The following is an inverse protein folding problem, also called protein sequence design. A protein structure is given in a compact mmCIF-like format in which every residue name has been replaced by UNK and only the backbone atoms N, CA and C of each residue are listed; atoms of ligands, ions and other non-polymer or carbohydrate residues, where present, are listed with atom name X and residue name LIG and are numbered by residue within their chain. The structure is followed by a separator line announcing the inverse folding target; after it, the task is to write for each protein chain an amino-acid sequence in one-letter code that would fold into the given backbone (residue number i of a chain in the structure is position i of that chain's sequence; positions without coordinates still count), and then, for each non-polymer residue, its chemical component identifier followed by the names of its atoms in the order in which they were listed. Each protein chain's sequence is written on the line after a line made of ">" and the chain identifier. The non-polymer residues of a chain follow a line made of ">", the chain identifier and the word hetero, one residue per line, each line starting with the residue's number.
data_IF_405472772884
#
_entry.id   IF_405472772884
#
_cell.length_a   1.000
_cell.length_b   1.000
_cell.length_c   1.000
_cell.angle_alpha   90.00
_cell.angle_beta   90.00
_cell.angle_gamma   90.00
#
_symmetry.space_group_name_H-M   'P 1'
#
loop_
_entity.id
_entity.type
_entity.pdbx_description
1 polymer ?
#
# COMPACT_ATOMS: atom_id res chain seq x y z
N UNK A 1 18.53 -5.17 3.33
CA UNK A 1 16.84 -5.27 3.56
C UNK A 1 16.11 -4.13 2.84
N UNK A 2 15.29 -3.97 1.68
CA UNK A 2 14.64 -2.77 1.78
C UNK A 2 13.44 -3.52 2.19
N UNK A 3 12.73 -1.97 3.07
CA UNK A 3 11.47 -1.52 3.49
C UNK A 3 10.48 -0.67 2.73
N UNK A 4 9.40 -0.88 2.24
CA UNK A 4 8.38 0.52 1.83
C UNK A 4 7.21 0.57 3.07
N UNK A 5 7.35 1.57 3.29
CA UNK A 5 6.70 1.89 4.52
C UNK A 5 5.06 3.10 3.78
N UNK A 6 4.26 2.33 3.54
CA UNK A 6 3.39 3.44 3.05
C UNK A 6 2.21 3.92 4.19
N UNK A 7 2.20 5.15 4.68
CA UNK A 7 0.93 5.45 5.31
C UNK A 7 -0.10 6.23 4.37
N UNK A 8 -1.28 6.00 4.56
CA UNK A 8 -2.83 6.89 4.11
C UNK A 8 -3.83 6.98 4.82
N UNK A 9 -3.48 7.30 5.78
CA UNK A 9 -4.31 8.21 7.13
C UNK A 9 -4.49 9.92 6.82
N UNK A 10 -5.47 9.87 6.87
CA UNK A 10 -6.03 11.50 6.04
C UNK A 10 -5.76 12.00 8.13
N UNK A 11 -5.84 11.56 9.03
CA UNK A 11 -5.77 12.01 10.00
C UNK A 11 -4.23 12.36 10.90
N UNK A 12 -2.95 12.12 9.57
CA UNK A 12 -1.60 12.50 10.44
C UNK A 12 -1.16 12.20 11.67
N UNK A 13 -0.59 12.92 12.30
CA UNK A 13 -0.41 12.18 13.71
C UNK A 13 -1.28 11.24 15.02
N UNK A 14 -2.76 11.84 14.94
CA UNK A 14 -3.86 11.31 15.54
C UNK A 14 -3.77 9.58 14.88
N UNK A 15 -3.33 9.45 13.80
CA UNK A 15 -3.37 8.02 13.12
C UNK A 15 -3.16 6.47 13.58
N UNK A 16 -3.78 5.92 14.58
CA UNK A 16 -3.59 4.55 15.23
C UNK A 16 -2.46 4.10 14.10
N UNK A 17 -3.27 3.75 12.92
CA UNK A 17 -2.10 2.96 11.87
C UNK A 17 -0.94 3.40 11.49
N UNK A 18 -0.82 4.84 11.75
CA UNK A 18 0.68 5.19 11.17
C UNK A 18 1.31 5.14 12.39
N UNK A 19 1.01 5.55 13.67
CA UNK A 19 1.79 4.85 14.92
C UNK A 19 2.21 3.50 15.10
N UNK A 20 1.06 2.34 14.71
CA UNK A 20 1.26 1.03 14.09
C UNK A 20 2.18 0.94 13.34
N UNK A 21 2.39 1.52 12.25
CA UNK A 21 2.87 1.05 11.44
C UNK A 21 4.45 1.61 11.51
N UNK A 22 4.73 2.77 12.46
CA UNK A 22 6.18 2.79 12.27
C UNK A 22 6.87 1.99 13.60
N UNK A 23 5.60 1.64 14.53
CA UNK A 23 5.87 0.28 15.73
C UNK A 23 6.58 -1.15 15.03
N UNK A 24 6.14 -1.14 13.61
CA UNK A 24 6.33 -2.31 12.98
C UNK A 24 7.71 -2.00 12.20
N UNK A 25 7.72 -0.71 11.77
CA UNK A 25 9.08 -0.79 11.08
C UNK A 25 10.72 -0.30 11.59
N UNK A 26 9.93 0.11 13.36
CA UNK A 26 11.13 0.21 13.94
C UNK A 26 11.64 -1.23 14.33
N UNK A 27 10.69 -2.12 14.74
CA UNK A 27 10.97 -3.55 14.94
C UNK A 27 11.93 -3.97 13.91
N UNK A 28 11.66 -4.25 12.86
CA UNK A 28 12.36 -4.14 11.72
C UNK A 28 13.69 -4.04 11.39
N UNK A 29 13.85 -2.46 11.68
CA UNK A 29 14.94 -2.30 11.79
C UNK A 29 15.83 -2.33 12.75
N UNK A 30 15.49 -2.79 14.17
CA UNK A 30 15.93 -3.11 14.98
C UNK A 30 17.20 -4.19 14.55
N UNK A 31 16.03 -5.03 14.26
CA UNK A 31 16.19 -6.80 13.77
C UNK A 31 17.29 -6.76 12.40
N UNK A 32 17.06 -5.58 11.38
CA UNK A 32 18.54 -5.51 10.74
C UNK A 32 18.96 -4.21 10.51
N UNK A 33 20.02 -4.78 11.03
CA UNK A 33 20.77 -3.20 11.37
C UNK A 33 21.45 -2.68 9.63
N UNK A 34 21.33 -1.76 9.01
CA UNK A 34 21.53 -1.32 7.94
C UNK A 34 20.33 -1.70 6.80
N UNK A 35 19.00 -1.87 7.25
CA UNK A 35 17.57 -1.87 6.20
C UNK A 35 17.52 -0.35 5.30
N UNK A 36 17.56 -0.28 4.34
CA UNK A 36 17.09 0.73 3.59
C UNK A 36 15.67 1.11 3.86
N UNK A 37 15.02 2.37 4.13
CA UNK A 37 14.08 2.85 4.26
C UNK A 37 13.61 3.40 3.12
N UNK A 38 12.02 3.17 2.08
CA UNK A 38 11.62 4.40 1.27
C UNK A 38 9.90 4.24 2.21
N UNK A 39 10.17 5.46 2.39
CA UNK A 39 8.51 6.32 3.28
C UNK A 39 8.03 6.81 2.30
N UNK A 40 6.58 6.75 2.45
CA UNK A 40 5.60 7.24 1.77
C UNK A 40 4.37 7.67 2.56
N UNK A 41 4.30 8.94 2.65
CA UNK A 41 2.82 9.34 3.16
C UNK A 41 1.94 9.86 1.92
N UNK A 42 1.41 9.09 1.83
CA UNK A 42 -0.10 8.90 0.61
C UNK A 42 -1.14 10.12 0.85
N UNK A 43 -1.32 10.72 2.38
CA UNK A 43 -2.22 12.01 2.98
C UNK A 43 -1.56 13.26 2.47
N UNK A 44 0.01 13.18 2.65
CA UNK A 44 0.81 14.68 2.98
C UNK A 44 1.14 14.52 1.77
N UNK A 45 1.55 13.66 1.30
CA UNK A 45 1.79 13.75 -0.84
C UNK A 45 0.74 13.04 -1.72
N UNK A 46 -0.51 13.61 -1.80
CA UNK A 46 -0.98 13.03 -2.59
C UNK A 46 -1.31 12.71 -3.85
N UNK A 47 -1.28 12.12 -4.37
CA UNK A 47 -1.36 11.26 -5.99
C UNK A 47 -2.83 11.84 -6.65
N UNK A 48 -2.39 12.16 -7.72
CA UNK A 48 -3.41 12.58 -8.73
C UNK A 48 -4.30 11.06 -9.11
N UNK A 49 -5.55 11.34 -9.16
CA UNK A 49 -6.35 9.95 -9.52
C UNK A 49 -6.05 9.34 -11.10
N UNK A 50 -5.73 7.83 -11.06
CA UNK A 50 -5.87 7.56 -12.26
C UNK A 50 -6.92 7.80 -13.47
N UNK A 51 -6.62 8.93 -14.41
CA UNK A 51 -7.40 9.26 -15.35
C UNK A 51 -7.34 8.09 -16.51
N UNK A 52 -8.25 7.93 -17.75
CA UNK A 52 -8.13 7.37 -19.04
C UNK A 52 -7.00 7.29 -19.60
N UNK A 53 -6.23 8.49 -19.86
CA UNK A 53 -5.11 8.47 -20.47
C UNK A 53 -3.77 8.02 -19.59
N UNK A 54 -4.09 8.57 -18.54
CA UNK A 54 -2.63 7.67 -17.79
C UNK A 54 -2.93 6.25 -17.62
N UNK A 55 -4.37 5.42 -17.29
CA UNK A 55 -4.10 4.01 -17.35
C UNK A 55 -4.00 3.76 -18.94
N UNK A 56 -4.16 3.96 -19.61
CA UNK A 56 -3.50 3.77 -21.08
C UNK A 56 -1.97 4.03 -21.44
N UNK A 57 -1.59 5.10 -21.13
CA UNK A 57 -0.30 5.00 -21.37
C UNK A 57 0.49 4.11 -19.99
N UNK A 58 0.38 3.56 -18.91
CA UNK A 58 0.55 3.17 -17.98
C UNK A 58 0.19 1.56 -18.64
N UNK A 59 -0.22 1.02 -18.71
CA UNK A 59 -0.84 -0.20 -19.30
C UNK A 59 -0.13 -0.06 -21.15
N UNK A 60 0.91 0.59 -21.46
CA UNK A 60 1.58 0.11 -22.89
C UNK A 60 0.55 0.46 -24.05
N UNK A 61 -0.42 0.46 -23.65
CA UNK A 61 -1.87 0.76 -24.98
C UNK A 61 -2.38 2.42 -25.32
N UNK A 62 -1.14 2.87 -25.43
CA UNK A 62 -1.37 4.73 -25.24
C UNK A 62 -0.67 4.65 -27.39
N UNK A 63 -1.54 5.76 -27.55
CA UNK A 63 -1.28 5.08 -29.27
C UNK A 63 -1.70 7.36 -29.28
N UNK A 64 -1.40 7.26 -31.12
CA UNK A 64 -1.58 8.87 -31.30
C UNK A 64 -2.59 9.62 -30.91
N UNK A 65 -3.94 9.09 -30.56
CA UNK A 65 -4.58 9.71 -29.74
C UNK A 65 -4.92 10.17 -28.70
N UNK A 66 -3.97 9.85 -27.83
CA UNK A 66 -3.42 10.37 -26.70
C UNK A 66 -2.23 11.08 -26.48
N UNK A 67 -2.09 12.05 -26.26
CA UNK A 67 -0.66 12.74 -26.62
C UNK A 67 -0.05 12.81 -25.64
N UNK A 68 1.09 12.27 -25.70
CA UNK A 68 1.69 12.34 -24.11
C UNK A 68 2.26 13.99 -23.70
N UNK A 69 1.86 14.91 -23.29
CA UNK A 69 2.16 15.61 -22.60
C UNK A 69 3.19 16.10 -21.36
N UNK A 70 3.54 16.81 -20.95
CA UNK A 70 4.71 17.06 -19.81
C UNK A 70 3.82 16.49 -18.49
N UNK A 71 2.86 16.58 -17.90
CA UNK A 71 1.98 16.45 -17.07
C UNK A 71 1.43 14.86 -17.12
N UNK A 72 1.29 14.15 -18.13
CA UNK A 72 0.63 13.00 -18.26
C UNK A 72 2.39 12.31 -18.17
N UNK A 73 3.00 12.67 -18.91
CA UNK A 73 4.44 11.95 -18.93
C UNK A 73 5.27 11.85 -17.53
N UNK A 74 5.27 13.64 -16.14
CA UNK A 74 5.61 13.61 -15.29
C UNK A 74 4.56 12.17 -14.38
N UNK A 75 2.77 11.45 -14.29
CA UNK A 75 2.56 11.05 -14.04
C UNK A 75 2.65 9.45 -14.21
N UNK A 76 3.02 9.11 -15.14
CA UNK A 76 3.45 7.59 -16.34
C UNK A 76 5.11 7.58 -15.22
N UNK A 77 6.41 8.21 -15.44
CA UNK A 77 7.28 8.25 -14.75
C UNK A 77 6.88 8.09 -13.30
N UNK A 78 6.12 8.88 -12.49
CA UNK A 78 5.79 8.92 -10.72
C UNK A 78 5.04 7.25 -11.02
N UNK A 79 4.06 6.72 -11.70
CA UNK A 79 3.66 5.51 -11.54
C UNK A 79 4.72 4.39 -11.88
N UNK A 80 5.75 4.65 -12.18
CA UNK A 80 6.72 3.90 -13.07
C UNK A 80 7.68 3.67 -11.66
N UNK A 81 8.33 4.71 -10.56
CA UNK A 81 8.80 4.47 -9.48
C UNK A 81 7.81 4.25 -8.50
N UNK A 82 6.58 4.19 -7.83
CA UNK A 82 5.78 4.05 -6.81
C UNK A 82 5.77 2.04 -7.50
N UNK A 83 6.01 1.37 -9.02
CA UNK A 83 5.61 0.21 -9.07
C UNK A 83 7.16 -0.38 -8.74
N UNK A 84 8.00 0.28 -9.08
CA UNK A 84 9.77 -0.30 -9.07
C UNK A 84 9.74 -0.56 -7.81
N UNK A 85 9.54 0.63 -6.63
CA UNK A 85 9.48 0.95 -5.22
C UNK A 85 9.01 -0.65 -4.68
N UNK A 86 7.71 -0.90 -4.75
CA UNK A 86 6.63 -2.08 -4.39
C UNK A 86 7.89 -3.13 -4.94
N UNK A 87 8.42 -3.58 -5.86
CA UNK A 87 9.25 -4.44 -6.69
C UNK A 87 9.87 -4.56 -6.21
N UNK A 88 11.21 -3.42 -5.65
CA UNK A 88 12.20 -3.49 -4.80
C UNK A 88 12.62 -4.04 -3.32
N UNK A 89 11.40 -3.69 -2.91
CA UNK A 89 10.79 -3.66 -1.36
C UNK A 89 11.09 -5.29 -1.08
N UNK A 90 11.76 -5.81 -0.12
CA UNK A 90 11.63 -7.06 0.65
C UNK A 90 10.48 -7.60 1.37
N UNK A 91 10.24 -6.05 1.92
CA UNK A 91 9.26 -5.68 3.13
C UNK A 91 8.27 -4.37 2.99
N UNK A 92 6.72 -4.96 2.62
CA UNK A 92 6.13 -3.59 2.37
C UNK A 92 5.08 -3.53 3.45
N UNK A 93 5.31 -2.24 4.76
CA UNK A 93 4.84 -2.10 5.93
C UNK A 93 3.28 -0.88 4.95
N UNK A 94 1.97 -1.61 5.42
CA UNK A 94 1.13 -0.68 4.99
C UNK A 94 0.03 0.03 5.80
N UNK A 95 0.12 0.99 6.15
CA UNK A 95 -0.76 1.68 6.46
C UNK A 95 -2.36 1.57 6.36
N UNK A 96 -3.12 0.86 6.34
CA UNK A 96 -4.70 0.58 5.85
C UNK A 96 -5.85 0.97 6.43
N UNK A 97 -6.16 1.52 7.09
CA UNK A 97 -7.24 2.36 8.18
C UNK A 97 -8.84 2.45 7.03
N UNK A 98 -9.50 1.89 7.93
CA UNK A 98 -10.92 1.94 7.19
C UNK A 98 -11.60 3.09 7.19
N UNK A 99 -12.04 4.07 6.24
CA UNK A 99 -12.55 5.23 5.66
C UNK A 99 -13.59 5.11 5.58
N UNK A 100 -14.90 5.62 5.90
CA UNK A 100 -16.64 5.27 5.68
C UNK A 100 -16.74 3.79 4.93
N UNK A 101 -15.88 2.23 5.71
CA UNK A 101 -16.23 1.10 5.63
C UNK A 101 -14.96 0.89 4.29
N UNK A 102 -14.51 1.60 3.85
CA UNK A 102 -13.62 1.03 2.69
C UNK A 102 -12.08 1.37 2.99
N UNK A 103 -10.96 1.19 1.78
CA UNK A 103 -9.71 1.96 1.95
C UNK A 103 -9.91 3.40 1.59
N UNK A 104 -9.04 4.11 2.58
CA UNK A 104 -8.56 5.64 2.17
C UNK A 104 -8.56 6.36 0.87
N UNK A 105 -9.07 7.15 0.01
CA UNK A 105 -8.78 7.41 -1.27
C UNK A 105 -7.33 7.25 -1.94
N UNK A 106 -6.52 7.61 -0.68
CA UNK A 106 -5.29 8.24 -0.72
C UNK A 106 -4.24 6.39 -0.92
N UNK A 107 -4.96 5.73 -0.55
CA UNK A 107 -4.40 4.51 -0.57
C UNK A 107 -5.06 3.41 -2.00
N UNK A 108 -6.46 3.90 -2.15
CA UNK A 108 -6.64 3.27 -3.42
C UNK A 108 -6.61 4.11 -4.78
N UNK A 109 -5.74 5.79 -4.68
CA UNK A 109 -5.31 5.71 -5.59
C UNK A 109 -3.43 5.03 -5.79
N UNK A 110 -3.11 4.83 -4.67
CA UNK A 110 -1.48 4.48 -4.91
C UNK A 110 -2.12 2.38 -5.41
N UNK A 111 -2.90 1.82 -4.91
CA UNK A 111 -3.12 0.55 -5.91
C UNK A 111 -3.80 0.66 -6.81
N UNK A 112 -4.29 1.81 -7.39
CA UNK A 112 -4.64 1.75 -8.92
C UNK A 112 -3.31 2.27 -9.99
N UNK A 113 -2.52 2.52 -9.18
CA UNK A 113 -1.09 2.53 -9.97
C UNK A 113 -0.16 0.99 -10.22
N UNK A 114 -0.59 0.25 -9.05
CA UNK A 114 0.18 -0.81 -9.26
C UNK A 114 -0.69 -1.89 -9.64
N UNK A 115 -2.11 -1.99 -9.49
CA UNK A 115 -2.85 -3.18 -9.72
C UNK A 115 -2.77 -4.06 -11.46
N UNK A 116 -3.06 -2.21 -12.27
CA UNK A 116 -3.14 -2.69 -13.65
C UNK A 116 -1.63 -2.83 -14.25
N UNK A 117 -0.60 -2.54 -13.71
CA UNK A 117 0.90 -2.87 -13.96
C UNK A 117 1.46 -3.96 -14.79
N UNK A 118 1.04 -4.75 -13.87
CA UNK A 118 1.31 -6.46 -13.28
C UNK A 118 0.44 -7.84 -13.42
N UNK A 119 0.69 -8.66 -14.52
CA UNK A 119 0.35 -9.81 -15.07
C UNK A 119 1.60 -10.89 -14.20
N UNK A 120 0.56 -11.35 -13.01
CA UNK A 120 1.97 -12.46 -12.44
C UNK A 120 1.42 -13.80 -13.21
N UNK A 121 1.11 -13.25 -14.39
CA UNK A 121 1.44 -15.07 -15.43
C UNK A 121 2.90 -14.95 -16.42
N UNK A 122 3.32 -13.46 -16.14
CA UNK A 122 4.66 -12.94 -17.00
C UNK A 122 5.92 -13.29 -16.40
N UNK A 123 5.45 -13.14 -14.93
CA UNK A 123 6.62 -13.01 -13.81
C UNK A 123 6.16 -12.99 -12.28
N UNK A 124 6.55 -13.78 -11.59
CA UNK A 124 6.26 -13.99 -9.80
C UNK A 124 7.52 -13.22 -9.48
N UNK A 125 7.79 -11.91 -9.52
CA UNK A 125 8.38 -10.96 -8.59
C UNK A 125 8.05 -10.84 -7.81
N UNK A 126 6.72 -10.64 -7.93
CA UNK A 126 5.92 -10.29 -6.58
C UNK A 126 5.60 -11.69 -4.95
N UNK A 127 6.26 -12.76 -5.55
CA UNK A 127 5.73 -13.92 -4.53
C UNK A 127 6.75 -13.59 -3.57
N UNK A 128 7.58 -13.42 -3.60
CA UNK A 128 8.73 -13.21 -2.44
C UNK A 128 8.60 -12.04 -1.45
N UNK A 129 7.66 -10.87 -2.06
CA UNK A 129 7.74 -9.99 -1.11
C UNK A 129 6.97 -9.80 -0.09
N UNK A 130 7.27 -9.80 1.01
CA UNK A 130 6.17 -9.50 2.24
C UNK A 130 5.70 -8.66 2.41
N UNK A 131 4.18 -8.95 2.65
CA UNK A 131 3.10 -7.44 2.95
C UNK A 131 2.55 -7.38 4.09
N UNK A 132 2.91 -6.68 5.00
CA UNK A 132 2.42 -6.37 6.68
C UNK A 132 1.01 -5.20 6.10
N UNK A 133 -0.20 -5.64 6.51
CA UNK A 133 -1.45 -4.89 5.99
C UNK A 133 -1.41 -4.23 8.17
N UNK A 134 -1.58 -3.22 8.32
CA UNK A 134 -1.67 -2.72 8.86
C UNK A 134 -3.65 -1.66 9.38
N UNK A 135 -4.31 -2.78 9.61
CA UNK A 135 -5.54 -2.12 9.53
C UNK A 135 -6.01 -1.46 11.13
N UNK A 136 -7.00 -0.58 10.63
CA UNK A 136 -7.37 0.26 11.76
C UNK A 136 -9.21 0.75 11.60
N UNK A 137 -10.13 0.36 12.52
CA UNK A 137 -11.48 0.56 12.37
C UNK A 137 -12.07 0.66 13.25
N UNK A 138 -14.02 0.84 13.40
CA UNK A 138 -14.41 0.77 14.72
C UNK A 138 -14.01 -0.37 15.31
N UNK A 139 -13.87 -0.52 16.37
CA UNK A 139 -13.76 -1.85 17.46
C UNK A 139 -15.04 -2.14 18.14
N UNK A 140 -16.47 -2.01 17.07
CA UNK A 140 -17.54 -2.57 17.62
C UNK A 140 -17.58 -3.84 16.94
N UNK A 141 -18.99 -4.83 17.77
CA UNK A 141 -18.75 -5.91 17.12
C UNK A 141 -20.17 -5.90 15.82
N UNK A 142 -20.70 -4.79 15.12
CA UNK A 142 -21.16 -4.74 14.10
C UNK A 142 -20.40 -4.04 12.84
N UNK A 143 -19.15 -3.88 13.55
CA UNK A 143 -17.94 -3.17 12.60
C UNK A 143 -17.20 -4.59 12.40
N UNK A 144 -17.35 -5.44 12.85
CA UNK A 144 -16.48 -6.61 12.84
C UNK A 144 -16.35 -7.02 11.53
N UNK A 145 -17.52 -7.71 11.05
CA UNK A 145 -17.80 -8.19 9.82
C UNK A 145 -17.58 -7.37 8.33
N UNK A 146 -17.92 -6.20 8.34
CA UNK A 146 -17.18 -4.76 7.29
C UNK A 146 -15.36 -4.96 7.51
N UNK A 147 -14.67 -5.23 8.63
CA UNK A 147 -13.48 -4.90 8.61
C UNK A 147 -13.11 -6.33 8.06
N UNK A 148 -13.52 -7.35 7.98
CA UNK A 148 -13.59 -8.58 7.85
C UNK A 148 -13.43 -8.29 5.99
N UNK A 149 -14.53 -7.80 5.50
CA UNK A 149 -14.69 -7.70 4.23
C UNK A 149 -13.48 -6.64 3.76
N UNK A 150 -13.22 -5.87 4.33
CA UNK A 150 -11.87 -4.90 3.75
C UNK A 150 -11.25 -5.56 4.21
N UNK A 151 -10.34 -6.49 4.92
CA UNK A 151 -9.19 -7.03 4.45
C UNK A 151 -9.47 -8.19 3.77
N UNK A 152 -10.63 -8.75 3.30
CA UNK A 152 -10.27 -9.68 2.44
C UNK A 152 -10.20 -9.42 0.98
N UNK A 153 -10.71 -7.94 0.83
CA UNK A 153 -10.94 -7.08 -0.27
C UNK A 153 -9.26 -6.48 -0.44
N UNK A 154 -8.32 -6.24 0.17
CA UNK A 154 -7.33 -5.67 0.11
C UNK A 154 -6.11 -6.86 0.16
N UNK A 155 -6.24 -7.93 0.69
CA UNK A 155 -5.82 -9.56 0.04
C UNK A 155 -6.10 -10.69 -0.90
N UNK A 156 -7.31 -9.91 -1.61
CA UNK A 156 -7.52 -10.31 -2.69
C UNK A 156 -6.65 -8.95 -4.21
N UNK A 157 -6.87 -7.45 -3.59
CA UNK A 157 -6.48 -7.21 -4.37
C UNK A 157 -4.40 -7.59 -5.05
N UNK A 158 -3.81 -7.78 -3.40
CA UNK A 158 -2.65 -7.87 -3.44
C UNK A 158 -2.41 -9.15 -4.27
N UNK A 159 -3.27 -10.33 -3.91
CA UNK A 159 -2.91 -11.34 -4.33
C UNK A 159 -3.08 -11.26 -6.04
N UNK A 160 -3.76 -10.40 -5.89
CA UNK A 160 -3.82 -10.45 -7.94
C UNK A 160 -2.49 -10.16 -8.60
N UNK A 161 -1.83 -9.22 -7.81
CA UNK A 161 -0.64 -8.80 -7.90
C UNK A 161 0.21 -10.07 -8.16
N UNK A 162 0.14 -10.76 -7.72
CA UNK A 162 0.95 -12.09 -7.17
C UNK A 162 1.88 -11.97 -6.03
N UNK A 163 1.58 -11.31 -5.23
CA UNK A 163 1.60 -11.17 -3.98
C UNK A 163 0.93 -13.00 -2.88
N UNK A 164 2.32 -13.45 -2.31
CA UNK A 164 1.54 -14.19 -1.67
C UNK A 164 2.10 -14.32 0.06
N UNK A 165 3.10 -13.69 0.26
CA UNK A 165 3.47 -13.29 1.63
C UNK A 165 2.53 -12.06 2.49
N UNK A 166 0.96 -12.34 2.50
CA UNK A 166 0.56 -11.19 3.32
C UNK A 166 0.17 -11.27 4.33
N UNK A 167 0.21 -10.45 5.45
CA UNK A 167 -0.07 -10.74 7.01
C UNK A 167 -0.97 -9.29 7.57
N UNK A 168 -2.00 -9.52 8.49
CA UNK A 168 -2.44 -8.21 8.80
C UNK A 168 -2.34 -8.47 10.12
N UNK A 169 -1.94 -7.14 10.85
CA UNK A 169 -1.83 -6.75 12.36
C UNK A 169 -3.21 -5.52 11.79
N UNK A 170 -3.57 -5.84 12.76
CA UNK A 170 -4.65 -4.98 13.64
C UNK A 170 -4.43 -4.19 15.01
N UNK A 171 -5.31 -2.83 15.18
CA UNK A 171 -4.67 -2.22 16.03
C UNK A 171 -4.72 -3.34 17.58
N UNK A 172 -5.89 -4.17 17.18
CA UNK A 172 -5.83 -5.15 19.36
C UNK A 172 -4.73 -5.19 19.37
N UNK A 173 -3.43 -6.06 18.00
CA UNK A 173 -2.44 -6.42 18.50
C UNK A 173 -1.54 -5.78 18.77
N UNK A 174 -1.44 -4.86 18.31
CA UNK A 174 -0.25 -3.82 18.72
C UNK A 174 -0.76 -3.56 20.28
N UNK A 175 -1.50 -3.44 21.07
CA UNK A 175 -2.37 -3.26 22.32
C UNK A 175 -1.73 -4.29 23.21
N UNK A 176 -2.16 -5.80 23.02
CA UNK A 176 -1.92 -7.07 23.86
C UNK A 176 -0.44 -6.82 23.34
N UNK A 177 0.44 -6.43 22.62
CA UNK A 177 1.85 -6.31 22.63
C UNK A 177 2.79 -5.53 23.79
N UNK A 178 2.04 -4.30 23.95
CA UNK A 178 2.17 -3.18 25.15
C UNK A 178 2.15 -3.61 26.12
N UNK A 179 1.25 -4.35 26.46
CA UNK A 179 0.53 -5.01 27.59
C UNK A 179 1.32 -5.84 28.17
N UNK A 180 2.33 -6.53 27.31
CA UNK A 180 3.57 -7.83 27.48
C UNK A 180 5.02 -7.05 27.73
N UNK A 181 4.94 -5.80 27.36
CA UNK A 181 6.48 -5.46 27.61
C UNK A 181 6.93 -4.81 28.60
#
# INVERSE_FOLDING_TARGET
>A
MNILHIDSCVRGDQSRSRQHTAATVAELIAAHPGAHIIYRDLAAAPLSHVSGPLLQAMSRQWNAAIPMHPDLRAEVLLSAALLQEFIEADIVVVGAPMHNYFAPSSLKVWLDRLLPLHDPSENDCMAEIQVVLVTSGADDPASATLMRHYEEQLQAAFASIGVRQLQIARSSDFAAQADRA
#
